data_IF_780711669862
#
_entry.id   IF_780711669862
#
_cell.length_a   1.000
_cell.length_b   1.000
_cell.length_c   1.000
_cell.angle_alpha   90.00
_cell.angle_beta   90.00
_cell.angle_gamma   90.00
#
_symmetry.space_group_name_H-M   'P 1'
#
loop_
_entity.id
_entity.type
_entity.pdbx_description
1 polymer ?
#
# COMPACT_ATOMS: atom_id res chain seq x y z
N UNK A 1 -10.25 -9.64 -1.22
CA UNK A 1 -10.00 -8.98 -0.02
C UNK A 1 -10.78 -9.00 1.26
N UNK A 2 -10.07 -8.48 2.66
CA UNK A 2 -10.58 -8.98 3.78
C UNK A 2 -10.60 -7.61 4.42
N UNK A 3 -11.67 -7.60 5.16
CA UNK A 3 -11.34 -6.06 6.25
C UNK A 3 -12.20 -6.78 7.63
N UNK A 4 -11.77 -6.45 8.60
CA UNK A 4 -12.44 -6.63 10.01
C UNK A 4 -13.11 -5.14 10.66
N UNK A 5 -14.28 -5.53 10.91
CA UNK A 5 -15.19 -4.43 11.35
C UNK A 5 -14.63 -5.20 12.95
N UNK A 6 -13.89 -3.73 13.38
CA UNK A 6 -13.17 -4.16 15.01
C UNK A 6 -14.37 -3.77 16.04
N UNK A 7 -15.68 -3.19 15.69
CA UNK A 7 -16.37 -2.85 16.57
C UNK A 7 -17.76 -4.14 17.03
N UNK A 8 -17.42 -4.80 15.94
CA UNK A 8 -18.28 -6.31 16.10
C UNK A 8 -17.84 -7.47 15.68
N UNK A 9 -16.31 -7.12 15.21
CA UNK A 9 -15.72 -8.76 15.21
C UNK A 9 -16.26 -9.38 13.59
N UNK A 10 -17.10 -8.56 13.23
CA UNK A 10 -17.24 -8.97 11.97
C UNK A 10 -16.68 -9.06 11.02
N UNK A 11 -16.07 -9.88 9.68
CA UNK A 11 -15.32 -10.22 8.53
C UNK A 11 -15.84 -9.73 7.35
N UNK A 12 -15.50 -8.73 6.69
CA UNK A 12 -15.66 -8.41 5.13
C UNK A 12 -15.00 -9.21 4.23
N UNK A 13 -15.59 -10.15 3.57
CA UNK A 13 -14.76 -10.26 2.20
C UNK A 13 -15.43 -9.64 0.51
N UNK A 14 -14.55 -9.04 0.39
CA UNK A 14 -14.50 -8.54 -0.82
C UNK A 14 -14.48 -9.75 -1.99
N UNK A 15 -15.67 -10.05 -2.46
CA UNK A 15 -16.15 -11.40 -3.83
C UNK A 15 -16.16 -11.26 -4.90
N UNK A 16 -15.34 -11.62 -5.80
CA UNK A 16 -15.70 -11.20 -7.24
C UNK A 16 -15.04 -9.79 -7.54
N UNK A 17 -14.59 -8.73 -6.55
CA UNK A 17 -14.85 -7.40 -7.11
C UNK A 17 -16.11 -6.45 -7.14
N UNK A 18 -17.32 -7.38 -7.03
CA UNK A 18 -18.49 -6.93 -6.91
C UNK A 18 -19.32 -7.10 -5.76
N UNK A 19 -18.89 -7.56 -4.44
CA UNK A 19 -19.70 -7.90 -3.50
C UNK A 19 -19.17 -7.38 -2.36
N UNK A 20 -19.52 -7.25 -1.54
CA UNK A 20 -19.24 -7.67 -0.32
C UNK A 20 -19.89 -8.43 0.86
N UNK A 21 -19.18 -9.92 1.38
CA UNK A 21 -20.12 -10.63 1.60
C UNK A 21 -19.66 -10.48 3.17
N UNK A 22 -20.51 -10.33 4.28
CA UNK A 22 -20.53 -9.92 6.08
C UNK A 22 -20.54 -11.22 6.65
N UNK A 23 -19.70 -12.04 7.38
CA UNK A 23 -19.73 -13.09 8.22
C UNK A 23 -19.33 -12.45 9.90
N UNK A 24 -19.91 -12.97 10.73
CA UNK A 24 -19.93 -12.92 12.30
C UNK A 24 -18.14 -13.07 12.58
N UNK A 25 -18.12 -12.76 13.66
CA UNK A 25 -16.63 -13.23 14.69
C UNK A 25 -16.66 -15.10 14.60
N UNK A 26 -17.80 -15.42 14.53
CA UNK A 26 -17.93 -17.02 14.40
C UNK A 26 -18.01 -17.83 13.48
N UNK A 27 -17.92 -16.63 12.27
CA UNK A 27 -17.96 -17.48 10.57
C UNK A 27 -19.42 -17.42 10.05
N UNK A 28 -20.57 -17.41 11.03
CA UNK A 28 -21.34 -17.49 9.80
C UNK A 28 -22.21 -16.15 9.32
N UNK A 29 -22.75 -16.50 7.81
CA UNK A 29 -22.74 -15.42 6.93
C UNK A 29 -24.23 -14.60 7.70
N UNK A 30 -24.15 -13.51 7.35
CA UNK A 30 -24.99 -12.49 7.92
C UNK A 30 -25.64 -11.72 6.32
N UNK A 31 -25.05 -11.08 5.43
CA UNK A 31 -25.54 -10.13 4.50
C UNK A 31 -24.50 -10.49 3.41
N UNK A 32 -25.02 -9.79 2.15
CA UNK A 32 -24.36 -9.46 0.91
C UNK A 32 -24.65 -8.00 0.90
N UNK A 33 -23.61 -7.58 0.36
CA UNK A 33 -23.73 -5.60 -0.55
C UNK A 33 -23.18 -5.53 -1.92
N UNK A 34 -24.13 -6.02 -2.80
CA UNK A 34 -23.92 -5.76 -3.94
C UNK A 34 -22.94 -4.34 -3.95
N UNK A 35 -22.21 -3.88 -4.82
CA UNK A 35 -21.25 -2.85 -5.37
C UNK A 35 -21.78 -2.86 -7.32
N UNK A 36 -21.93 -1.65 -7.45
CA UNK A 36 -22.57 -1.58 -8.81
C UNK A 36 -21.28 -1.82 -9.93
N UNK A 37 -20.10 -1.14 -9.59
CA UNK A 37 -19.08 -1.56 -10.08
C UNK A 37 -17.82 -2.11 -9.35
N UNK A 38 -17.10 -2.66 -10.33
CA UNK A 38 -15.89 -3.58 -9.83
C UNK A 38 -14.76 -2.80 -8.60
N UNK A 39 -14.67 -3.56 -7.69
CA UNK A 39 -13.73 -2.62 -6.83
C UNK A 39 -12.86 -3.73 -6.48
N UNK A 40 -11.11 -3.66 -5.78
CA UNK A 40 -10.93 -4.15 -5.06
C UNK A 40 -9.50 -4.16 -4.04
N UNK A 41 -10.02 -3.63 -3.14
CA UNK A 41 -8.87 -3.28 -1.96
C UNK A 41 -10.24 -2.61 -1.25
N UNK A 42 -10.53 -3.37 0.29
CA UNK A 42 -11.61 -2.79 0.90
C UNK A 42 -11.06 -2.38 2.19
N UNK A 43 -11.47 -1.41 2.89
CA UNK A 43 -11.17 -0.89 4.24
C UNK A 43 -12.69 -0.75 5.15
N UNK A 44 -13.00 -1.15 6.23
CA UNK A 44 -13.66 -1.05 7.06
C UNK A 44 -13.67 0.27 7.95
N UNK A 45 -14.17 1.25 8.27
CA UNK A 45 -14.08 2.34 8.86
C UNK A 45 -15.44 2.34 9.98
N UNK A 46 -14.80 2.81 11.23
CA UNK A 46 -15.44 2.74 12.80
C UNK A 46 -17.70 2.99 12.19
N UNK A 47 -17.49 4.26 11.72
CA UNK A 47 -18.52 4.77 11.16
C UNK A 47 -19.41 3.49 10.26
N UNK A 48 -19.08 2.25 9.66
CA UNK A 48 -19.91 1.76 9.04
C UNK A 48 -19.71 2.27 7.78
N UNK A 49 -18.52 2.70 7.52
CA UNK A 49 -18.00 3.48 5.76
C UNK A 49 -17.45 2.37 5.52
N UNK A 50 -17.24 1.78 4.70
CA UNK A 50 -16.39 0.99 3.60
C UNK A 50 -15.92 1.93 2.21
N UNK A 51 -14.43 1.92 2.34
CA UNK A 51 -13.62 2.52 1.85
C UNK A 51 -12.69 1.50 0.62
N UNK A 52 -13.35 1.89 -0.75
CA UNK A 52 -12.81 1.21 -1.70
C UNK A 52 -11.70 1.32 -2.37
N UNK A 53 -10.94 0.99 -3.04
CA UNK A 53 -10.05 0.91 -4.40
C UNK A 53 -10.44 0.13 -5.73
N UNK A 54 -10.47 1.26 -6.98
CA UNK A 54 -11.50 0.68 -7.91
C UNK A 54 -10.11 0.55 -9.01
N UNK A 55 -8.76 0.97 -8.47
CA UNK A 55 -8.22 1.25 -9.76
C UNK A 55 -8.29 1.99 -10.66
N UNK A 56 -7.43 2.40 -11.75
CA UNK A 56 -8.09 2.99 -12.59
C UNK A 56 -8.91 2.23 -14.15
N UNK A 57 -9.28 1.68 -13.60
CA UNK A 57 -10.46 0.88 -14.93
C UNK A 57 -10.79 2.01 -15.31
N UNK A 58 -11.24 2.14 -16.89
CA UNK A 58 -11.13 2.83 -17.72
C UNK A 58 -13.39 3.55 -17.75
N UNK A 59 -14.18 2.40 -16.98
CA UNK A 59 -15.44 2.87 -16.56
C UNK A 59 -15.79 3.56 -15.35
N UNK A 60 -14.36 3.78 -14.54
CA UNK A 60 -14.62 4.03 -13.27
C UNK A 60 -14.18 5.70 -13.19
N UNK A 61 -15.33 6.36 -12.82
CA UNK A 61 -14.75 7.63 -12.88
C UNK A 61 -13.79 7.68 -11.92
N UNK A 62 -13.75 7.60 -10.81
CA UNK A 62 -13.07 7.78 -9.53
C UNK A 62 -12.27 6.27 -9.55
N UNK A 63 -11.05 6.79 -8.98
CA UNK A 63 -9.85 5.77 -8.87
C UNK A 63 -10.59 4.69 -6.44
N UNK A 64 -10.93 6.03 -5.68
CA UNK A 64 -11.74 5.69 -4.52
C UNK A 64 -12.82 6.14 -4.75
N UNK A 65 -13.49 5.35 -3.60
CA UNK A 65 -15.02 5.02 -3.32
C UNK A 65 -15.20 5.42 -1.76
N UNK A 66 -16.30 5.51 -1.28
CA UNK A 66 -16.84 5.80 -0.12
C UNK A 66 -17.90 4.80 -0.56
N UNK A 67 -18.25 3.84 0.15
CA UNK A 67 -20.01 3.31 0.80
C UNK A 67 -20.33 3.50 2.04
N UNK A 68 -21.10 4.45 2.08
CA UNK A 68 -21.55 5.32 3.03
C UNK A 68 -22.58 4.43 3.76
N UNK A 69 -23.01 4.88 4.94
CA UNK A 69 -24.46 4.30 5.95
C UNK A 69 -25.46 5.12 5.30
N UNK A 70 -26.05 5.39 4.20
CA UNK A 70 -27.01 5.70 3.31
C UNK A 70 -26.66 5.13 2.48
N UNK A 71 -25.58 3.78 2.15
CA UNK A 71 -25.69 2.86 1.08
C UNK A 71 -25.33 3.57 -0.13
N UNK A 72 -24.95 4.40 -0.46
CA UNK A 72 -24.57 4.77 -1.66
C UNK A 72 -23.04 4.92 -2.05
N UNK A 73 -22.36 4.77 -3.02
CA UNK A 73 -21.14 4.35 -3.33
C UNK A 73 -21.10 6.44 -3.90
N UNK A 74 -20.02 6.75 -3.36
CA UNK A 74 -19.23 7.85 -3.60
C UNK A 74 -17.91 8.31 -4.14
N UNK A 75 -17.80 8.56 -5.16
CA UNK A 75 -16.47 8.95 -5.51
C UNK A 75 -15.79 9.85 -4.82
N UNK A 76 -14.42 9.11 -4.03
CA UNK A 76 -13.56 10.29 -3.16
C UNK A 76 -12.20 10.62 -4.40
N UNK A 77 -11.89 10.29 -4.83
CA UNK A 77 -10.71 10.62 -5.49
C UNK A 77 -10.83 9.96 -7.41
N UNK A 78 -10.77 11.52 -8.28
CA UNK A 78 -10.97 11.50 -9.51
C UNK A 78 -10.20 10.62 -10.23
N UNK A 79 -10.73 9.88 -11.14
CA UNK A 79 -9.85 8.86 -11.71
C UNK A 79 -9.62 10.01 -12.98
N UNK A 80 -7.78 10.64 -13.10
CA UNK A 80 -7.62 11.12 -13.82
C UNK A 80 -6.28 10.83 -15.10
N UNK A 81 -6.24 9.23 -14.86
CA UNK A 81 -4.97 8.57 -15.53
C UNK A 81 -6.12 7.77 -16.95
N UNK A 82 -5.68 8.26 -18.00
CA UNK A 82 -6.78 7.36 -19.39
C UNK A 82 -5.77 6.68 -19.76
N UNK A 83 -4.72 5.82 -19.39
CA UNK A 83 -4.07 4.69 -19.94
C UNK A 83 -5.00 3.56 -19.75
N UNK A 84 -4.25 2.17 -20.01
CA UNK A 84 -4.52 0.79 -19.64
C UNK A 84 -4.89 0.84 -18.21
N UNK A 85 -5.61 -0.08 -18.02
CA UNK A 85 -5.91 -0.27 -16.74
C UNK A 85 -4.37 -0.98 -15.57
N UNK A 86 -4.28 -0.80 -14.63
CA UNK A 86 -3.01 -1.41 -13.97
C UNK A 86 -4.17 -1.19 -12.27
N UNK A 87 -3.24 -2.80 -11.60
CA UNK A 87 -3.85 -2.58 -10.28
C UNK A 87 -2.36 -2.39 -9.25
N UNK A 88 -2.46 -1.66 -8.62
CA UNK A 88 -2.10 -1.96 -7.30
C UNK A 88 -2.14 -1.98 -5.75
N UNK A 89 -0.96 -2.94 -5.32
CA UNK A 89 -0.93 -3.08 -3.90
C UNK A 89 -1.22 -2.09 -2.89
N UNK A 90 -0.98 -2.45 -1.64
CA UNK A 90 -0.86 -1.29 -0.70
C UNK A 90 -1.59 0.41 -0.32
N UNK A 91 -2.18 0.80 -1.37
CA UNK A 91 -2.82 1.99 -1.51
C UNK A 91 -4.11 2.55 -0.66
N UNK A 92 -4.45 1.45 0.65
CA UNK A 92 -5.22 1.60 1.68
C UNK A 92 -4.42 1.36 2.40
N UNK A 93 -3.76 2.40 3.84
CA UNK A 93 -3.60 2.16 4.71
C UNK A 93 -4.04 2.50 6.08
N UNK A 94 -4.95 1.09 6.32
CA UNK A 94 -5.42 1.88 8.31
C UNK A 94 -4.56 1.90 9.07
N UNK A 95 -4.76 3.67 9.45
CA UNK A 95 -4.24 4.06 10.76
C UNK A 95 -4.54 3.56 12.09
N UNK A 96 -6.22 3.78 12.36
CA UNK A 96 -6.86 3.47 13.53
C UNK A 96 -8.69 3.40 12.74
N UNK A 97 -9.42 2.91 13.38
CA UNK A 97 -11.02 2.66 13.35
C UNK A 97 -11.46 3.72 12.59
N UNK A 98 -10.34 5.50 12.59
CA UNK A 98 -11.39 6.49 12.60
C UNK A 98 -10.38 7.20 11.02
N UNK A 99 -9.40 6.64 10.52
CA UNK A 99 -8.55 7.22 9.62
C UNK A 99 -7.95 6.50 9.08
N UNK A 100 -7.38 6.91 7.61
CA UNK A 100 -7.53 5.94 6.80
C UNK A 100 -6.03 6.58 5.77
N UNK A 101 -4.87 6.60 5.29
CA UNK A 101 -3.88 6.81 4.52
C UNK A 101 -4.66 6.35 3.01
N UNK A 102 -4.85 7.37 2.27
CA UNK A 102 -5.16 6.66 0.50
C UNK A 102 -3.92 7.67 -0.14
N UNK A 103 -3.62 6.45 -1.16
CA UNK A 103 -2.35 7.06 -1.91
C UNK A 103 -2.13 6.57 -3.36
N UNK A 104 -2.30 7.35 -4.54
CA UNK A 104 -1.98 6.71 -5.82
C UNK A 104 -0.04 6.60 -5.99
N UNK A 105 -0.11 5.20 -7.03
CA UNK A 105 1.60 5.27 -7.33
C UNK A 105 2.49 6.16 -7.87
N UNK A 106 1.24 7.39 -8.84
CA UNK A 106 1.51 8.15 -9.58
C UNK A 106 1.72 9.38 -9.09
N UNK A 107 0.79 9.86 -7.51
CA UNK A 107 0.62 10.85 -7.01
C UNK A 107 1.79 11.63 -5.83
N UNK A 108 2.30 12.19 -5.98
CA UNK A 108 3.28 12.85 -5.09
C UNK A 108 2.47 13.00 -3.54
N UNK A 109 1.20 12.79 -3.78
CA UNK A 109 0.15 12.82 -2.32
C UNK A 109 -0.25 11.90 -1.56
N UNK A 110 0.48 12.03 -0.07
CA UNK A 110 -0.80 10.97 0.82
C UNK A 110 -2.17 12.13 1.16
N UNK A 111 -3.31 11.47 0.83
CA UNK A 111 -4.31 11.75 1.56
C UNK A 111 -4.46 11.08 2.66
N UNK A 112 -5.32 11.78 3.90
CA UNK A 112 -5.78 11.11 5.00
C UNK A 112 -7.50 11.61 4.66
N UNK A 113 -8.19 9.90 4.73
CA UNK A 113 -9.71 9.98 5.04
C UNK A 113 -10.13 10.07 6.40
N UNK A 114 -11.35 10.88 6.74
CA UNK A 114 -11.63 10.82 7.92
C UNK A 114 -13.44 10.71 7.76
N UNK A 115 -13.82 9.69 8.26
CA UNK A 115 -15.64 9.82 7.98
C UNK A 115 -16.16 10.88 8.43
N UNK A 116 -15.93 11.50 9.49
CA UNK A 116 -16.31 12.85 9.68
C UNK A 116 -16.88 13.84 8.06
N UNK A 117 -15.52 13.86 7.61
CA UNK A 117 -15.34 14.58 6.37
C UNK A 117 -15.86 14.08 5.11
N UNK A 118 -16.00 12.82 5.39
CA UNK A 118 -16.42 12.12 4.38
C UNK A 118 -16.09 12.65 2.37
N UNK A 119 -14.67 13.14 2.68
CA UNK A 119 -13.28 13.34 1.87
C UNK A 119 -12.56 13.32 1.87
N UNK A 120 -11.31 13.13 0.64
CA UNK A 120 -9.75 13.02 1.19
C UNK A 120 -9.10 14.53 0.98
N UNK A 121 -8.19 14.72 2.28
CA UNK A 121 -7.78 15.94 2.74
C UNK A 121 -6.44 15.58 2.80
N UNK A 122 -5.35 16.33 1.79
CA UNK A 122 -4.01 16.15 2.02
C UNK A 122 -3.42 15.88 3.05
N UNK A 123 -2.35 15.19 3.32
CA UNK A 123 -1.56 15.06 4.61
C UNK A 123 -0.23 15.17 4.27
N UNK A 124 0.23 14.49 3.45
CA UNK A 124 1.50 14.59 3.08
C UNK A 124 2.20 14.76 1.66
N UNK A 125 2.17 15.98 1.51
CA UNK A 125 3.08 16.30 -0.45
C UNK A 125 4.94 15.86 -0.81
N UNK A 126 4.91 15.43 -1.11
CA UNK A 126 6.37 15.46 -1.58
C UNK A 126 6.55 16.36 -2.71
N UNK A 127 7.60 17.13 -2.57
CA UNK A 127 8.16 18.02 -3.81
C UNK A 127 9.62 17.18 -4.28
N UNK A 128 8.94 16.74 -5.07
CA UNK A 128 9.88 16.43 -6.16
C UNK A 128 10.88 17.10 -6.75
N UNK A 129 10.44 18.66 -6.71
CA UNK A 129 11.15 19.65 -7.70
C UNK A 129 11.02 19.32 -9.00
N UNK A 130 9.67 19.12 -9.33
CA UNK A 130 9.43 19.44 -10.80
C UNK A 130 9.44 17.75 -11.72
N UNK A 131 10.52 16.94 -10.67
CA UNK A 131 10.72 15.84 -11.58
C UNK A 131 9.78 14.43 -11.06
N UNK A 132 9.02 14.20 -10.57
CA UNK A 132 7.62 13.61 -10.40
C UNK A 132 7.30 13.29 -12.01
N UNK A 133 6.89 11.90 -11.77
CA UNK A 133 5.99 11.60 -12.79
C UNK A 133 5.23 11.06 -12.33
N UNK A 134 3.79 12.07 -12.65
CA UNK A 134 1.93 12.25 -12.69
C UNK A 134 1.55 11.32 -13.62
N UNK A 135 -0.08 11.37 -13.19
CA UNK A 135 -1.04 10.64 -14.01
C UNK A 135 -1.26 10.95 -15.68
N UNK A 136 -0.49 12.75 -15.20
CA UNK A 136 -1.43 13.59 -16.81
C UNK A 136 -0.15 13.42 -17.67
N UNK A 137 0.88 12.91 -17.96
CA UNK A 137 1.57 12.54 -18.51
C UNK A 137 0.85 11.80 -19.90
N UNK A 138 0.39 12.94 -20.58
CA UNK A 138 -0.57 12.12 -21.94
C UNK A 138 0.04 11.40 -22.87
N UNK A 139 1.19 10.94 -22.60
CA UNK A 139 1.94 10.38 -23.65
C UNK A 139 2.41 8.91 -23.65
N UNK A 140 2.16 8.53 -22.30
CA UNK A 140 2.41 7.32 -21.48
C UNK A 140 0.99 6.40 -21.54
N UNK A 141 0.89 5.80 -22.14
CA UNK A 141 -0.31 4.80 -22.53
C UNK A 141 -0.78 3.75 -21.19
N UNK A 142 0.52 3.38 -20.84
CA UNK A 142 0.43 1.98 -19.33
C UNK A 142 1.47 2.42 -18.29
N UNK A 143 1.25 1.83 -17.64
CA UNK A 143 2.39 1.56 -16.25
C UNK A 143 3.96 1.13 -16.69
N UNK A 144 4.06 0.52 -17.68
CA UNK A 144 4.97 0.00 -18.32
C UNK A 144 6.13 1.28 -18.82
N UNK A 145 5.17 1.83 -19.37
CA UNK A 145 5.58 2.92 -20.22
C UNK A 145 6.21 4.93 -19.24
N UNK A 146 5.37 4.49 -17.99
CA UNK A 146 5.78 5.57 -16.74
C UNK A 146 6.89 5.17 -15.96
N UNK A 147 6.77 3.96 -16.19
CA UNK A 147 8.22 2.94 -15.25
C UNK A 147 9.38 3.14 -16.00
N UNK A 148 8.94 3.01 -17.39
CA UNK A 148 10.36 3.25 -18.87
C UNK A 148 10.59 4.45 -18.52
N UNK A 149 9.92 5.37 -18.41
CA UNK A 149 10.05 6.68 -18.92
C UNK A 149 10.76 7.58 -17.79
N UNK A 150 10.24 7.12 -16.17
CA UNK A 150 11.09 7.67 -14.98
C UNK A 150 12.80 7.07 -15.03
N UNK A 151 12.45 5.42 -15.46
CA UNK A 151 13.83 5.36 -15.07
C UNK A 151 14.83 5.94 -16.52
N UNK A 152 14.51 6.44 -17.37
CA UNK A 152 15.08 6.58 -18.71
C UNK A 152 15.51 7.82 -18.23
N UNK A 153 14.61 8.81 -17.84
CA UNK A 153 14.60 10.28 -17.53
C UNK A 153 14.98 10.85 -15.74
N UNK A 154 15.39 9.71 -15.05
CA UNK A 154 15.85 9.58 -13.83
C UNK A 154 15.00 10.75 -12.89
N UNK A 155 13.36 9.68 -13.26
CA UNK A 155 12.26 10.75 -12.52
C UNK A 155 11.87 9.86 -11.06
N UNK A 156 11.42 10.55 -10.57
CA UNK A 156 10.92 10.17 -9.71
C UNK A 156 9.17 9.40 -9.75
N UNK A 157 8.96 8.39 -9.25
CA UNK A 157 7.76 7.61 -9.10
C UNK A 157 7.29 7.88 -7.48
N UNK A 158 6.00 7.63 -7.16
CA UNK A 158 5.25 8.33 -5.90
C UNK A 158 6.06 7.01 -4.93
N UNK A 159 4.68 7.78 -4.05
CA UNK A 159 4.50 6.79 -2.63
C UNK A 159 3.67 5.79 -3.14
N UNK A 160 4.50 4.66 -2.56
CA UNK A 160 4.35 3.27 -2.76
C UNK A 160 3.50 2.41 -2.15
N UNK A 161 3.92 3.17 -0.01
CA UNK A 161 3.90 2.20 0.61
C UNK A 161 3.66 3.47 1.80
N UNK A 162 2.82 3.41 2.56
CA UNK A 162 2.69 4.62 3.72
C UNK A 162 1.95 4.39 4.98
N UNK A 163 3.10 4.46 6.00
CA UNK A 163 2.84 4.15 7.41
C UNK A 163 3.16 4.97 8.37
N UNK A 164 1.85 5.18 9.27
CA UNK A 164 2.36 6.21 10.02
C UNK A 164 2.67 6.05 11.67
N UNK A 165 3.31 5.95 12.71
CA UNK A 165 3.43 5.79 13.77
C UNK A 165 4.52 6.54 14.33
N UNK A 166 3.15 7.17 15.65
CA UNK A 166 4.48 8.31 16.80
C UNK A 166 4.56 9.39 16.07
N UNK A 167 4.21 10.28 14.75
CA UNK A 167 4.93 11.12 14.07
C UNK A 167 5.73 10.94 12.90
N UNK A 168 6.02 9.88 12.77
CA UNK A 168 7.05 9.39 11.67
C UNK A 168 6.25 8.71 10.82
N UNK A 169 6.01 9.19 9.77
CA UNK A 169 5.56 8.85 8.07
C UNK A 169 6.97 8.20 7.44
N UNK A 170 6.54 6.63 7.53
CA UNK A 170 7.19 5.62 6.65
C UNK A 170 6.82 5.34 5.19
N UNK A 171 7.25 5.74 4.19
CA UNK A 171 7.12 5.29 3.08
C UNK A 171 8.27 4.66 1.54
N UNK A 172 7.95 4.08 0.44
CA UNK A 172 9.02 4.20 -0.31
C UNK A 172 8.36 4.64 -1.72
N UNK A 173 9.49 5.01 -2.22
CA UNK A 173 9.44 5.90 -3.59
C UNK A 173 10.53 5.24 -4.51
N UNK A 174 10.29 5.26 -5.56
CA UNK A 174 11.66 5.22 -7.10
C UNK A 174 12.17 6.11 -7.42
N UNK A 175 13.49 6.60 -7.75
CA UNK A 175 14.02 7.62 -8.60
C UNK A 175 14.80 6.69 -9.59
N UNK A 176 14.56 6.58 -11.29
CA UNK A 176 15.12 6.12 -12.46
C UNK A 176 15.11 4.92 -11.76
N UNK A 177 16.00 3.72 -11.63
CA UNK A 177 16.21 2.90 -11.45
C UNK A 177 16.29 1.99 -9.85
N UNK A 178 16.22 3.07 -8.72
CA UNK A 178 16.67 2.77 -7.48
C UNK A 178 15.23 2.79 -7.13
N UNK A 179 15.21 2.25 -5.55
CA UNK A 179 13.72 2.33 -4.38
C UNK A 179 14.61 2.92 -3.45
N UNK A 180 13.85 3.76 -2.99
CA UNK A 180 14.34 4.38 -1.71
C UNK A 180 12.58 3.75 -0.59
N UNK A 181 13.67 3.92 0.70
CA UNK A 181 12.69 4.12 1.57
C UNK A 181 13.14 5.19 2.62
N UNK A 182 12.27 5.55 2.87
CA UNK A 182 11.77 6.90 3.65
C UNK A 182 11.32 7.15 4.94
N UNK A 183 11.66 7.86 6.11
CA UNK A 183 10.92 8.00 7.18
C UNK A 183 11.08 9.42 7.09
N UNK A 184 9.48 10.24 7.15
CA UNK A 184 9.63 11.80 7.53
C UNK A 184 9.57 11.64 9.11
N UNK A 185 10.06 12.45 10.15
CA UNK A 185 9.42 12.50 11.59
C UNK A 185 8.83 14.24 11.30
N UNK A 186 7.92 14.18 11.89
CA UNK A 186 6.92 15.27 12.15
C UNK A 186 7.81 15.99 13.51
N UNK A 187 8.42 15.78 13.99
CA UNK A 187 8.53 16.50 15.19
C UNK A 187 9.89 16.90 15.30
N UNK A 188 11.14 16.36 14.10
CA UNK A 188 12.23 17.03 13.54
C UNK A 188 11.99 17.87 12.11
N UNK A 189 10.80 17.74 11.58
CA UNK A 189 11.05 18.39 10.33
C UNK A 189 11.73 17.78 9.28
N UNK A 190 12.43 16.22 9.55
CA UNK A 190 13.09 15.62 8.74
C UNK A 190 12.81 14.28 8.02
N UNK A 191 13.24 14.49 6.38
CA UNK A 191 13.56 12.71 6.05
C UNK A 191 14.78 12.93 5.68
N UNK A 192 14.95 11.41 5.94
CA UNK A 192 15.77 10.46 5.89
C UNK A 192 15.45 9.37 4.98
N UNK A 193 16.36 9.26 3.59
CA UNK A 193 16.11 8.18 2.44
C UNK A 193 17.25 7.19 2.64
N UNK A 194 17.15 5.98 2.47
CA UNK A 194 17.50 4.76 2.30
C UNK A 194 17.67 3.67 1.19
N UNK A 195 18.41 3.26 0.49
CA UNK A 195 18.19 2.48 -0.51
C UNK A 195 18.39 1.22 -0.17
N UNK A 196 18.73 1.13 0.92
CA UNK A 196 18.83 0.04 1.87
C UNK A 196 17.65 -0.31 2.78
N UNK A 197 17.15 -0.68 3.15
CA UNK A 197 16.27 -1.51 4.86
C UNK A 197 17.39 -1.95 5.93
N UNK A 198 17.85 -2.89 4.90
CA UNK A 198 18.67 -4.04 5.54
C UNK A 198 20.27 -4.21 5.11
N UNK A 199 21.13 -4.39 5.40
CA UNK A 199 22.35 -4.52 4.48
C UNK A 199 22.51 -6.05 3.79
N UNK A 200 21.91 -6.85 4.45
CA UNK A 200 21.98 -8.39 3.92
C UNK A 200 20.61 -8.91 3.54
N UNK A 201 19.32 -8.66 3.61
CA UNK A 201 18.31 -8.60 2.98
C UNK A 201 17.97 -7.73 1.82
N UNK A 202 17.73 -8.10 0.32
CA UNK A 202 17.24 -7.87 -0.23
C UNK A 202 15.94 -6.87 -0.08
N UNK A 203 15.83 -5.98 -0.70
CA UNK A 203 14.56 -4.96 -0.73
C UNK A 203 13.68 -5.36 -0.87
N UNK A 204 12.41 -5.59 -0.55
CA UNK A 204 11.67 -6.64 -0.62
C UNK A 204 10.55 -5.24 -1.44
N UNK A 205 9.55 -5.70 -2.12
CA UNK A 205 8.83 -4.61 -2.86
C UNK A 205 7.29 -5.22 -2.38
N UNK A 206 7.30 -6.01 -1.53
CA UNK A 206 5.78 -6.31 -0.42
C UNK A 206 6.07 -6.43 1.29
N UNK A 207 5.75 -5.44 1.49
CA UNK A 207 4.94 -4.76 2.87
C UNK A 207 4.13 -5.92 2.99
N UNK A 208 4.02 -7.22 4.12
CA UNK A 208 2.75 -7.67 4.50
C UNK A 208 2.25 -6.84 5.28
N UNK A 209 2.67 -6.17 6.00
CA UNK A 209 1.68 -5.21 6.97
C UNK A 209 2.42 -4.75 8.19
N UNK A 210 2.20 -3.74 9.28
CA UNK A 210 2.59 -3.32 10.28
C UNK A 210 1.97 -3.30 11.31
N UNK A 211 2.22 -3.64 12.85
CA UNK A 211 1.95 -3.72 14.24
C UNK A 211 3.03 -2.66 15.10
N UNK A 212 2.41 -1.92 15.40
CA UNK A 212 2.81 -0.46 16.41
C UNK A 212 3.95 -0.43 15.57
N UNK A 213 4.94 0.10 16.05
CA UNK A 213 6.72 0.35 15.47
C UNK A 213 7.32 -0.17 14.49
N UNK A 214 6.58 -1.38 14.83
CA UNK A 214 7.45 -2.49 13.40
C UNK A 214 6.14 -2.33 11.82
N UNK A 215 7.38 -2.11 10.88
CA UNK A 215 7.29 -3.03 9.36
C UNK A 215 7.44 -4.27 9.76
N UNK A 216 6.24 -5.01 9.33
CA UNK A 216 6.53 -6.27 8.49
C UNK A 216 7.03 -7.17 7.16
N UNK A 217 7.52 -7.95 7.09
CA UNK A 217 8.40 -8.56 6.03
C UNK A 217 8.05 -9.92 6.13
N UNK A 218 7.43 -10.57 4.70
CA UNK A 218 7.55 -11.75 4.55
C UNK A 218 8.21 -11.99 3.08
N UNK A 219 9.24 -13.24 3.55
CA UNK A 219 10.17 -13.51 2.54
C UNK A 219 10.06 -14.74 2.08
N UNK A 220 9.93 -15.12 0.74
CA UNK A 220 9.44 -16.45 0.09
C UNK A 220 10.98 -16.94 0.34
N UNK A 221 11.28 -18.36 0.81
CA UNK A 221 12.61 -19.27 1.16
C UNK A 221 13.12 -19.22 0.25
N UNK A 222 12.18 -19.57 -1.18
CA UNK A 222 13.27 -20.14 -2.69
C UNK A 222 14.19 -18.79 -2.96
N UNK A 223 13.29 -17.47 -2.98
CA UNK A 223 14.02 -16.33 -3.68
C UNK A 223 15.10 -15.99 -2.18
N UNK A 224 15.14 -16.22 -0.80
CA UNK A 224 16.07 -16.03 -0.11
C UNK A 224 17.30 -16.63 -0.27
N UNK A 225 17.07 -18.04 -0.55
CA UNK A 225 18.24 -18.61 -1.09
C UNK A 225 19.08 -18.47 -2.28
N UNK A 226 18.08 -18.29 -3.30
CA UNK A 226 18.60 -18.17 -5.04
C UNK A 226 18.90 -16.22 -3.94
N UNK A 227 18.97 -15.40 -3.36
CA UNK A 227 19.64 -14.26 -2.80
C UNK A 227 21.29 -14.69 -2.39
N UNK A 228 21.19 -15.23 -1.22
CA UNK A 228 22.40 -15.45 -0.65
C UNK A 228 23.32 -16.94 -1.50
N UNK A 229 22.72 -17.56 -2.36
CA UNK A 229 23.77 -17.72 -3.38
C UNK A 229 24.80 -16.56 -3.87
N UNK A 230 23.98 -15.37 -4.31
CA UNK A 230 25.13 -14.48 -5.29
C UNK A 230 24.97 -13.51 -4.11
N UNK A 231 24.79 -13.37 -3.14
CA UNK A 231 24.87 -12.55 -1.80
C UNK A 231 25.25 -13.55 -0.54
N UNK A 232 26.39 -13.83 -0.50
CA UNK A 232 26.46 -15.09 0.91
C UNK A 232 26.45 -13.79 1.92
N UNK A 233 25.87 -13.81 3.39
CA UNK A 233 25.91 -13.44 4.20
C UNK A 233 27.35 -13.14 5.00
N UNK A 234 27.65 -11.77 5.39
CA UNK A 234 28.74 -11.32 5.95
C UNK A 234 28.31 -11.37 8.03
N UNK A 235 27.32 -10.83 8.34
CA UNK A 235 26.85 -11.14 9.45
C UNK A 235 26.35 -12.33 10.18
N UNK A 236 26.44 -12.72 11.40
CA UNK A 236 25.45 -13.27 12.08
C UNK A 236 24.05 -13.62 11.81
N UNK A 237 23.55 -12.12 11.88
CA UNK A 237 22.40 -12.05 11.82
C UNK A 237 21.84 -12.83 10.36
N UNK A 238 22.89 -12.12 9.37
CA UNK A 238 22.54 -12.77 7.96
C UNK A 238 22.52 -14.65 7.78
N UNK A 239 23.67 -15.19 8.33
CA UNK A 239 24.00 -16.31 8.61
C UNK A 239 22.83 -16.96 9.38
N UNK A 240 22.74 -16.39 10.30
CA UNK A 240 20.92 -17.00 11.17
C UNK A 240 20.17 -17.36 10.25
N UNK A 241 19.46 -16.60 9.31
CA UNK A 241 18.44 -15.93 8.43
C UNK A 241 18.92 -17.27 7.21
N UNK A 242 19.97 -17.07 6.56
CA UNK A 242 20.53 -18.16 5.57
C UNK A 242 20.38 -19.64 5.71
N UNK A 243 20.14 -19.76 7.13
CA UNK A 243 20.27 -21.19 7.86
C UNK A 243 18.83 -21.79 8.25
N UNK A 244 18.03 -20.79 8.17
CA UNK A 244 16.84 -21.20 8.14
C UNK A 244 16.11 -21.30 6.69
N UNK A 245 16.98 -20.76 5.82
CA UNK A 245 16.12 -21.34 4.43
C UNK A 245 16.85 -22.83 4.02
N UNK A 246 17.44 -23.41 4.61
CA UNK A 246 17.60 -24.60 4.76
C UNK A 246 16.57 -25.27 3.58
N UNK A 247 15.11 -25.53 4.36
CA UNK A 247 14.50 -26.42 3.41
C UNK A 247 13.07 -25.46 2.54
N UNK A 248 13.05 -25.84 1.87
CA UNK A 248 12.24 -24.80 0.35
C UNK A 248 10.73 -24.82 0.61
N UNK A 249 10.24 -26.24 1.41
CA UNK A 249 8.68 -26.62 1.86
C UNK A 249 8.49 -25.70 3.26
N UNK A 250 9.20 -25.04 3.83
CA UNK A 250 9.03 -24.49 5.38
C UNK A 250 8.46 -22.87 4.80
N UNK A 251 7.61 -22.36 5.94
CA UNK A 251 6.89 -21.06 6.00
C UNK A 251 7.41 -20.06 5.56
N UNK A 252 7.17 -18.97 5.25
CA UNK A 252 8.26 -17.69 5.16
C UNK A 252 8.39 -17.08 6.07
N UNK A 253 9.84 -16.53 5.69
CA UNK A 253 10.62 -15.85 7.02
C UNK A 253 9.87 -14.76 7.01
N UNK A 254 9.33 -14.48 8.56
CA UNK A 254 8.47 -13.15 8.98
C UNK A 254 9.85 -12.13 9.70
N UNK A 255 9.89 -10.72 8.58
CA UNK A 255 11.10 -10.10 9.67
C UNK A 255 10.24 -8.72 10.18
N UNK A 256 10.28 -8.48 11.75
CA UNK A 256 9.67 -7.47 12.06
C UNK A 256 10.93 -6.21 12.12
N UNK A 257 10.91 -5.09 11.56
CA UNK A 257 11.48 -4.18 11.04
C UNK A 257 11.19 -3.22 12.18
N UNK A 258 12.09 -2.18 13.12
CA UNK A 258 11.55 -1.79 14.11
C UNK A 258 12.53 0.09 13.46
N UNK A 259 11.76 0.90 13.68
CA UNK A 259 11.95 2.04 13.28
C UNK A 259 12.27 2.89 14.15
N UNK A 260 13.38 3.14 14.78
CA UNK A 260 13.77 4.13 15.53
C UNK A 260 14.12 5.51 15.41
#
# INVERSE_FOLDING_TARGET
DIALDESTGNLLVLDLYRAVKVFSATGKYKKLINLDIPLFHLEHMRNDDLVFYSSNIAKNTHNFYCYDQDRKLKGLYKNLYKGKPYLFSDILTKLNPDSLFVHSVFSDTIYLYRPEYKSLQPFFIMDYGGKGVNENISELNDVGSHLQYAQKNNRYIGLQIAYYHNKKLFFSFSRGKADYWAVFSEADNRLTAYEKLFDELPNHYGLTGHAAEHVIYAYDIPWLKKHFEKHPPGTEQGKRIEAMCANEDDNPIIVFAKFS
#
